data_IF_919649818489
#
_entry.id   IF_919649818489
#
_cell.length_a   1.000
_cell.length_b   1.000
_cell.length_c   1.000
_cell.angle_alpha   90.00
_cell.angle_beta   90.00
_cell.angle_gamma   90.00
#
_symmetry.space_group_name_H-M   'P 1'
#
loop_
_entity.id
_entity.type
_entity.pdbx_description
1 polymer ?
#
# COMPACT_ATOMS: atom_id res chain seq x y z
N UNK A 1 -12.41 -19.84 7.29
CA UNK A 1 -11.34 -20.10 6.26
C UNK A 1 -11.27 -18.86 6.22
N UNK A 2 -9.57 -18.33 5.50
CA UNK A 2 -9.41 -17.06 5.32
C UNK A 2 -10.36 -16.07 4.32
N UNK A 3 -11.47 -17.21 3.73
CA UNK A 3 -12.15 -16.65 2.52
C UNK A 3 -13.35 -15.91 2.94
N UNK A 4 -13.47 -16.05 4.39
CA UNK A 4 -14.67 -15.58 4.94
C UNK A 4 -14.26 -14.36 5.96
N UNK A 5 -12.95 -14.25 6.16
CA UNK A 5 -12.08 -13.04 6.99
C UNK A 5 -11.71 -12.21 6.17
N UNK A 6 -11.38 -12.19 4.56
CA UNK A 6 -10.89 -11.49 4.05
C UNK A 6 -11.14 -11.23 1.96
N UNK A 7 -10.90 -10.58 1.78
CA UNK A 7 -11.43 -10.68 -0.17
C UNK A 7 -9.76 -9.53 -0.43
N UNK A 8 -9.43 -9.52 -1.86
CA UNK A 8 -8.73 -8.70 -2.29
C UNK A 8 -9.32 -7.63 -2.88
N UNK A 9 -9.10 -6.49 -2.78
CA UNK A 9 -9.33 -4.80 -3.20
C UNK A 9 -7.95 -4.44 -3.94
N UNK A 10 -8.32 -3.93 -4.83
CA UNK A 10 -7.37 -2.62 -5.41
C UNK A 10 -8.22 -1.38 -5.99
N UNK A 11 -7.69 -0.50 -5.84
CA UNK A 11 -8.25 0.90 -6.49
C UNK A 11 -7.31 1.34 -7.81
N UNK A 12 -7.98 1.92 -8.91
CA UNK A 12 -7.80 2.46 -10.00
C UNK A 12 -8.30 4.04 -10.20
N UNK A 13 -7.44 4.89 -10.27
CA UNK A 13 -7.06 5.88 -10.38
C UNK A 13 -6.54 6.77 -11.52
N UNK A 14 -7.52 6.96 -12.45
CA UNK A 14 -6.53 8.01 -13.35
C UNK A 14 -6.90 9.31 -13.69
N UNK A 15 -5.82 10.23 -13.87
CA UNK A 15 -5.58 11.81 -13.81
C UNK A 15 -4.78 12.03 -14.87
N UNK A 16 -5.26 13.03 -15.52
CA UNK A 16 -4.19 13.63 -16.76
C UNK A 16 -3.18 14.31 -16.33
N UNK A 17 -2.05 13.79 -16.68
CA UNK A 17 -1.00 14.24 -16.35
C UNK A 17 -0.44 16.07 -16.50
N UNK A 18 -1.14 16.49 -17.64
CA UNK A 18 -0.93 17.61 -18.74
C UNK A 18 0.56 18.14 -18.98
N UNK A 19 0.79 16.67 -19.25
CA UNK A 19 2.37 16.67 -20.02
C UNK A 19 2.34 15.68 -21.07
N UNK A 20 3.63 16.13 -21.71
CA UNK A 20 3.28 15.98 -22.91
C UNK A 20 5.07 15.90 -23.61
N UNK A 21 5.65 14.62 -24.44
CA UNK A 21 6.51 14.47 -24.57
C UNK A 21 6.56 15.25 -26.33
N UNK A 22 7.66 16.31 -26.02
CA UNK A 22 8.47 17.17 -27.04
C UNK A 22 9.42 16.35 -28.08
N UNK A 23 9.25 15.68 -29.24
CA UNK A 23 10.43 15.19 -29.79
C UNK A 23 11.48 15.87 -30.50
N UNK A 24 10.47 17.43 -30.91
CA UNK A 24 11.26 18.16 -31.69
C UNK A 24 12.73 18.95 -30.62
N UNK A 25 11.41 19.28 -29.68
CA UNK A 25 13.18 20.14 -28.69
C UNK A 25 13.67 18.88 -28.19
N UNK A 26 13.49 17.88 -27.84
CA UNK A 26 14.05 16.86 -27.53
C UNK A 26 15.47 16.27 -28.13
N UNK A 27 15.37 16.01 -29.87
CA UNK A 27 16.30 16.76 -31.27
C UNK A 27 17.33 17.61 -30.90
N UNK A 28 16.45 18.25 -31.04
CA UNK A 28 17.04 19.94 -31.11
C UNK A 28 17.85 20.12 -29.98
N UNK A 29 17.76 19.73 -28.65
CA UNK A 29 18.85 19.81 -27.23
C UNK A 29 19.72 18.80 -27.81
N UNK A 30 19.74 17.17 -27.85
CA UNK A 30 20.57 16.39 -28.19
C UNK A 30 21.71 16.66 -29.16
N UNK A 31 21.08 17.27 -30.84
CA UNK A 31 22.19 18.20 -31.65
C UNK A 31 22.88 19.47 -31.04
N UNK A 32 22.40 19.94 -30.23
CA UNK A 32 22.92 20.96 -29.75
C UNK A 32 24.20 21.02 -28.96
N UNK A 33 24.11 19.07 -28.20
CA UNK A 33 25.33 18.79 -27.42
C UNK A 33 26.25 17.71 -27.85
N UNK A 34 25.91 17.45 -29.40
CA UNK A 34 26.34 16.50 -30.19
C UNK A 34 25.74 14.84 -29.60
N UNK A 35 24.91 14.84 -28.85
CA UNK A 35 24.49 13.54 -27.90
C UNK A 35 23.22 12.78 -29.26
N UNK A 36 23.63 11.71 -29.01
CA UNK A 36 22.33 11.08 -29.08
C UNK A 36 21.35 11.28 -29.15
N UNK A 37 20.56 11.18 -30.43
CA UNK A 37 18.91 11.39 -30.15
C UNK A 37 18.03 10.76 -29.02
N UNK A 38 18.24 10.15 -28.88
CA UNK A 38 17.89 8.82 -27.92
C UNK A 38 18.15 9.10 -26.06
N UNK A 39 19.51 10.52 -25.83
CA UNK A 39 20.31 10.26 -24.68
C UNK A 39 19.30 11.26 -23.59
N UNK A 40 18.10 12.08 -24.05
CA UNK A 40 17.18 12.51 -23.34
C UNK A 40 16.02 13.23 -23.97
N UNK A 41 15.13 13.02 -22.92
CA UNK A 41 13.62 13.17 -23.24
C UNK A 41 12.98 14.54 -22.62
N UNK A 42 12.98 15.75 -23.09
CA UNK A 42 12.15 17.23 -23.18
C UNK A 42 10.69 16.67 -22.98
N UNK A 43 10.16 16.86 -21.64
CA UNK A 43 8.38 17.07 -21.43
C UNK A 43 8.51 18.48 -20.97
N UNK A 44 7.55 18.80 -22.07
CA UNK A 44 6.52 19.95 -21.78
C UNK A 44 5.29 19.48 -20.58
N UNK A 45 5.66 21.05 -20.07
CA UNK A 45 3.98 21.03 -19.16
C UNK A 45 3.16 21.91 -19.80
N UNK A 46 2.10 21.17 -19.93
CA UNK A 46 0.81 21.82 -20.61
C UNK A 46 0.08 22.83 -19.87
N UNK A 47 0.07 22.73 -18.15
CA UNK A 47 -0.87 23.50 -17.56
C UNK A 47 0.45 23.80 -16.19
N UNK A 48 0.64 25.13 -16.37
CA UNK A 48 1.61 25.40 -14.93
C UNK A 48 0.34 26.14 -14.11
N UNK A 49 0.49 26.28 -12.42
CA UNK A 49 -0.19 26.81 -11.96
C UNK A 49 -1.73 26.52 -11.68
N UNK A 50 -2.17 25.19 -12.60
CA UNK A 50 -3.33 24.53 -12.35
C UNK A 50 -3.82 24.12 -11.00
N UNK A 51 -4.44 25.06 -10.38
CA UNK A 51 -4.63 24.83 -8.70
C UNK A 51 -5.98 23.77 -8.66
N UNK A 52 -7.15 24.43 -9.74
CA UNK A 52 -8.12 22.87 -9.45
C UNK A 52 -7.69 21.22 -10.04
N UNK A 53 -6.10 21.59 -10.88
CA UNK A 53 -5.48 19.96 -11.22
C UNK A 53 -5.10 19.53 -9.81
N UNK A 54 -4.36 20.56 -9.28
CA UNK A 54 -3.48 19.94 -8.11
C UNK A 54 -4.30 19.33 -7.01
N UNK A 55 -5.78 20.16 -6.90
CA UNK A 55 -6.97 19.46 -5.68
C UNK A 55 -7.03 18.42 -6.31
N UNK A 56 -7.07 17.83 -7.33
CA UNK A 56 -7.59 16.81 -7.90
C UNK A 56 -6.65 15.73 -7.70
N UNK A 57 -5.28 15.96 -7.79
CA UNK A 57 -4.02 14.97 -7.53
C UNK A 57 -3.70 14.81 -5.59
N UNK A 58 -4.10 16.23 -5.20
CA UNK A 58 -4.10 15.75 -3.44
C UNK A 58 -5.30 14.53 -3.11
N UNK A 59 -6.34 15.05 -3.75
CA UNK A 59 -7.38 14.09 -3.74
C UNK A 59 -7.36 12.65 -3.85
N UNK A 60 -6.66 12.29 -4.85
CA UNK A 60 -6.34 10.94 -5.20
C UNK A 60 -5.20 10.56 -4.33
N UNK A 61 -4.29 11.50 -3.67
CA UNK A 61 -3.29 10.65 -2.79
C UNK A 61 -3.93 10.59 -1.62
N UNK A 62 -4.87 11.71 -0.91
CA UNK A 62 -6.17 11.30 -0.05
C UNK A 62 -6.58 9.83 -0.14
N UNK A 63 -6.99 9.45 -1.01
CA UNK A 63 -7.86 8.16 -1.59
C UNK A 63 -6.65 7.30 -1.68
N UNK A 64 -5.48 6.69 -2.22
CA UNK A 64 -4.37 5.83 -1.40
C UNK A 64 -3.83 5.90 -0.60
N UNK A 65 -3.89 7.08 0.17
CA UNK A 65 -3.25 7.10 1.50
C UNK A 65 -4.70 6.39 2.27
N UNK A 66 -5.68 6.72 2.18
CA UNK A 66 -6.91 6.09 2.99
C UNK A 66 -7.16 4.48 2.75
N UNK A 67 -7.07 4.02 1.44
CA UNK A 67 -6.85 2.50 0.75
C UNK A 67 -5.62 2.05 1.86
N UNK A 68 -4.29 2.63 1.68
CA UNK A 68 -3.49 1.57 2.58
C UNK A 68 -3.20 1.45 3.61
N UNK A 69 -4.15 2.51 4.23
CA UNK A 69 -4.33 2.85 6.00
C UNK A 69 -5.40 1.79 6.28
N UNK A 70 -6.15 1.03 5.65
CA UNK A 70 -7.04 0.20 6.22
C UNK A 70 -7.19 -1.52 5.02
N UNK A 71 -6.30 -1.68 4.40
CA UNK A 71 -5.57 -2.55 3.68
C UNK A 71 -4.29 -3.35 4.18
N UNK A 72 -3.90 -4.42 3.97
CA UNK A 72 -2.56 -5.43 3.62
C UNK A 72 -2.22 -5.61 2.21
N UNK A 73 -0.79 -5.65 2.42
CA UNK A 73 -0.38 -6.21 1.08
C UNK A 73 -0.31 -7.36 1.01
N UNK A 74 -0.77 -7.47 -0.68
CA UNK A 74 -1.19 -9.04 -1.12
C UNK A 74 0.06 -9.39 -2.27
N UNK A 75 0.18 -8.86 -3.34
CA UNK A 75 0.85 -8.46 -4.57
C UNK A 75 1.33 -7.51 -5.15
N UNK A 76 2.48 -7.66 -5.56
CA UNK A 76 3.28 -6.33 -6.15
C UNK A 76 2.31 -5.91 -7.53
N UNK A 77 1.52 -6.74 -7.81
CA UNK A 77 0.66 -6.05 -8.94
C UNK A 77 -0.90 -4.69 -8.31
N UNK A 78 -0.49 -4.66 -6.75
CA UNK A 78 -1.19 -3.61 -6.68
C UNK A 78 -2.76 -4.73 -5.91
N UNK A 79 -3.07 -5.75 -6.01
CA UNK A 79 -4.51 -6.05 -5.16
C UNK A 79 -3.81 -5.76 -3.83
N UNK A 80 -4.55 -5.61 -2.62
CA UNK A 80 -4.32 -5.48 -1.57
C UNK A 80 -5.29 -6.35 -0.47
N UNK A 81 -4.89 -7.01 0.67
CA UNK A 81 -6.02 -7.72 1.40
C UNK A 81 -7.06 -6.96 2.78
N UNK A 82 -8.20 -7.30 2.40
CA UNK A 82 -8.94 -6.39 2.77
C UNK A 82 -9.74 -7.32 3.79
N UNK A 83 -9.60 -6.92 4.99
CA UNK A 83 -10.57 -7.52 5.51
C UNK A 83 -11.93 -7.39 5.82
N UNK A 84 -12.74 -8.61 5.71
CA UNK A 84 -14.31 -8.81 5.19
C UNK A 84 -14.87 -7.64 5.75
N UNK A 85 -14.84 -7.91 7.29
CA UNK A 85 -15.60 -6.19 8.28
C UNK A 85 -15.41 -4.77 8.18
N UNK A 86 -14.31 -4.90 7.46
CA UNK A 86 -13.88 -3.48 6.64
C UNK A 86 -14.23 -3.24 5.03
N UNK A 87 -15.07 -3.97 4.72
CA UNK A 87 -14.93 -3.73 3.23
C UNK A 87 -16.74 -2.42 3.68
N UNK A 88 -17.66 -2.63 4.03
CA UNK A 88 -18.71 -1.58 3.83
C UNK A 88 -18.46 0.35 4.14
N UNK A 89 -17.30 -0.26 5.34
CA UNK A 89 -16.67 1.18 5.97
C UNK A 89 -15.73 1.67 4.26
N UNK A 90 -15.29 1.10 3.89
CA UNK A 90 -14.41 1.21 2.76
C UNK A 90 -15.45 1.63 1.67
N UNK A 91 -16.57 0.53 1.04
CA UNK A 91 -16.91 1.04 -0.24
C UNK A 91 -17.97 2.65 0.30
N UNK A 92 -18.36 2.77 1.33
CA UNK A 92 -18.77 4.22 1.50
C UNK A 92 -18.35 5.34 1.73
N UNK A 93 -16.85 5.17 2.52
CA UNK A 93 -15.67 6.37 2.23
C UNK A 93 -15.34 6.26 0.34
N UNK A 94 -15.10 5.01 -0.09
CA UNK A 94 -15.08 5.32 -1.72
C UNK A 94 -16.31 5.86 -2.61
N UNK A 95 -17.37 5.94 -1.94
CA UNK A 95 -18.61 6.26 -3.05
C UNK A 95 -18.09 8.23 -2.43
N UNK A 96 -18.22 8.34 -1.23
CA UNK A 96 -17.69 9.78 -0.80
C UNK A 96 -16.83 10.49 -1.64
N UNK A 97 -15.81 9.48 -1.92
CA UNK A 97 -14.40 9.49 -2.58
C UNK A 97 -14.50 10.15 -4.36
N UNK A 98 -15.72 9.28 -4.40
CA UNK A 98 -15.82 9.39 -6.19
C UNK A 98 -16.75 10.16 -6.53
N UNK A 99 -17.84 10.58 -5.38
CA UNK A 99 -18.52 12.27 -5.51
C UNK A 99 -17.52 12.75 -5.75
N UNK A 100 -16.98 13.11 -4.77
CA UNK A 100 -15.91 14.51 -4.64
C UNK A 100 -14.81 14.72 -5.66
N UNK A 101 -14.52 13.09 -6.22
CA UNK A 101 -13.42 13.59 -7.40
C UNK A 101 -14.33 13.70 -8.69
N UNK A 102 -15.48 13.03 -8.84
CA UNK A 102 -15.88 13.64 -10.03
C UNK A 102 -16.93 15.28 -9.99
N UNK A 103 -17.22 15.54 -9.15
CA UNK A 103 -16.81 17.19 -8.95
C UNK A 103 -16.08 18.13 -9.20
N UNK A 104 -15.01 17.77 -8.48
CA UNK A 104 -13.60 18.14 -8.84
C UNK A 104 -13.52 18.14 -10.24
N UNK A 105 -13.78 16.92 -11.06
CA UNK A 105 -13.34 17.30 -12.45
C UNK A 105 -13.99 18.21 -13.40
N UNK A 106 -15.49 18.40 -12.57
CA UNK A 106 -16.21 19.42 -13.38
C UNK A 106 -15.63 20.80 -13.62
N UNK A 107 -15.75 20.71 -11.95
CA UNK A 107 -14.94 22.22 -11.80
C UNK A 107 -13.56 22.38 -12.32
N UNK A 108 -12.58 21.36 -12.58
CA UNK A 108 -12.14 21.67 -13.16
C UNK A 108 -11.86 21.66 -14.77
N UNK A 109 -12.83 21.08 -15.40
CA UNK A 109 -13.12 21.11 -16.89
C UNK A 109 -13.54 22.69 -16.95
N UNK A 110 -15.07 23.21 -16.21
CA UNK A 110 -15.61 24.90 -16.50
C UNK A 110 -14.24 25.65 -16.31
N UNK A 111 -13.23 25.25 -15.84
CA UNK A 111 -12.53 27.11 -15.72
C UNK A 111 -10.56 26.12 -16.31
N UNK A 112 -10.62 25.03 -17.54
CA UNK A 112 -9.80 24.21 -18.35
C UNK A 112 -9.55 25.57 -19.65
N UNK A 113 -10.46 26.17 -20.02
CA UNK A 113 -10.41 26.90 -21.18
C UNK A 113 -9.49 28.49 -20.53
N UNK A 114 -9.75 28.88 -19.45
CA UNK A 114 -8.73 30.07 -19.02
C UNK A 114 -7.47 29.32 -18.55
N UNK A 115 -7.50 27.95 -18.34
CA UNK A 115 -6.04 27.70 -18.02
C UNK A 115 -5.18 27.78 -18.99
N UNK A 116 -5.46 27.20 -20.24
CA UNK A 116 -5.21 27.32 -21.92
C UNK A 116 -4.64 28.65 -22.34
N UNK A 117 -5.42 29.84 -21.98
CA UNK A 117 -5.09 31.20 -22.12
C UNK A 117 -4.29 31.25 -21.20
N UNK A 118 -3.93 31.18 -20.04
CA UNK A 118 -3.11 31.78 -19.40
C UNK A 118 -1.63 30.78 -19.77
N UNK A 119 -1.53 30.05 -19.83
CA UNK A 119 0.09 29.22 -20.23
C UNK A 119 -0.36 29.63 -21.66
N UNK A 120 -0.75 30.11 -22.36
CA UNK A 120 -0.54 30.75 -23.88
C UNK A 120 1.40 31.19 -24.26
N UNK A 121 0.79 32.32 -23.61
CA UNK A 121 2.10 33.31 -23.38
C UNK A 121 3.63 32.57 -22.66
N UNK A 122 2.86 31.80 -21.82
CA UNK A 122 4.84 31.23 -20.77
C UNK A 122 5.08 30.14 -21.92
N UNK A 123 4.00 29.31 -22.51
CA UNK A 123 4.77 28.64 -23.49
C UNK A 123 5.15 28.73 -24.47
N UNK A 124 4.70 29.96 -25.09
CA UNK A 124 5.04 30.92 -26.46
C UNK A 124 5.31 30.08 -27.41
N UNK A 125 6.74 29.85 -27.60
CA UNK A 125 7.49 29.28 -28.94
C UNK A 125 6.52 27.51 -28.91
N UNK A 126 6.56 26.85 -27.80
CA UNK A 126 6.60 25.89 -27.50
C UNK A 126 4.64 25.14 -27.52
N UNK A 127 3.69 26.47 -27.49
CA UNK A 127 2.50 26.12 -27.67
C UNK A 127 2.47 25.34 -28.68
N UNK A 128 1.22 24.42 -28.61
CA UNK A 128 0.09 23.73 -29.77
C UNK A 128 -0.61 23.81 -29.36
N UNK A 129 -1.61 24.24 -29.93
CA UNK A 129 -3.27 23.84 -29.71
C UNK A 129 -3.72 22.79 -29.73
N UNK A 130 -3.07 22.22 -30.40
CA UNK A 130 -3.17 20.60 -30.39
C UNK A 130 -3.07 19.33 -29.45
N UNK A 131 -1.82 20.13 -28.44
CA UNK A 131 -1.51 19.34 -27.49
C UNK A 131 -2.91 19.42 -26.16
N UNK A 132 -3.69 19.78 -26.60
CA UNK A 132 -4.66 20.14 -25.52
C UNK A 132 -5.98 19.49 -25.94
N UNK A 133 -6.61 18.54 -24.84
CA UNK A 133 -7.69 17.42 -25.54
C UNK A 133 -9.17 18.48 -25.40
N UNK A 134 -9.55 18.04 -26.52
CA UNK A 134 -11.64 18.64 -26.00
C UNK A 134 -12.29 17.91 -24.60
N UNK A 135 -12.79 19.09 -23.98
CA UNK A 135 -13.28 18.77 -22.13
C UNK A 135 -13.65 17.57 -22.26
N UNK A 136 -14.48 17.10 -23.56
CA UNK A 136 -15.31 15.72 -23.45
C UNK A 136 -14.04 14.16 -23.37
N UNK A 137 -12.72 14.93 -24.19
CA UNK A 137 -12.18 14.00 -24.44
C UNK A 137 -10.95 13.47 -22.38
N UNK A 138 -11.11 14.95 -22.22
CA UNK A 138 -10.21 14.89 -21.28
C UNK A 138 -11.05 14.62 -19.88
N UNK A 139 -12.09 14.98 -20.22
CA UNK A 139 -13.33 13.98 -18.82
C UNK A 139 -12.81 12.58 -18.60
N UNK A 140 -12.81 11.54 -19.54
CA UNK A 140 -12.27 10.26 -19.96
C UNK A 140 -11.00 9.78 -19.51
N UNK A 141 -10.29 10.86 -19.12
CA UNK A 141 -8.73 10.53 -18.72
C UNK A 141 -8.90 10.72 -16.93
N UNK A 142 -10.19 10.81 -15.93
CA UNK A 142 -10.38 11.21 -14.92
C UNK A 142 -11.50 10.10 -14.39
N UNK A 143 -10.51 9.07 -13.48
CA UNK A 143 -11.29 7.82 -12.76
C UNK A 143 -11.14 7.63 -11.65
N UNK A 144 -11.97 7.26 -10.98
CA UNK A 144 -11.88 6.66 -9.66
C UNK A 144 -12.47 5.04 -9.71
N UNK A 145 -12.05 3.93 -9.38
CA UNK A 145 -12.69 3.20 -9.00
C UNK A 145 -12.29 2.11 -8.27
N UNK A 146 -13.07 1.35 -7.49
CA UNK A 146 -12.63 -0.01 -6.03
C UNK A 146 -13.04 -1.14 -7.27
N UNK A 147 -12.07 -1.78 -7.03
CA UNK A 147 -12.23 -3.35 -7.38
C UNK A 147 -12.39 -4.62 -6.43
N UNK A 148 -13.08 -5.63 -5.98
CA UNK A 148 -12.89 -6.08 -5.64
C UNK A 148 -13.24 -7.51 -5.47
N UNK A 149 -12.19 -8.67 -5.51
CA UNK A 149 -12.50 -10.13 -6.09
C UNK A 149 -12.20 -10.73 -4.92
N UNK A 150 -12.55 -12.38 -4.70
CA UNK A 150 -12.35 -13.36 -3.80
C UNK A 150 -11.12 -13.37 -3.96
N UNK A 151 -10.41 -14.16 -2.24
CA UNK A 151 -9.07 -14.67 -2.07
C UNK A 151 -9.03 -16.04 -2.94
N UNK A 152 -8.32 -16.28 -4.23
CA UNK A 152 -8.44 -17.87 -4.82
C UNK A 152 -7.98 -18.79 -3.68
N UNK A 153 -8.70 -20.12 -4.18
CA UNK A 153 -8.48 -20.97 -3.50
C UNK A 153 -8.20 -22.11 -4.44
N UNK A 154 -7.19 -23.27 -4.49
CA UNK A 154 -6.72 -24.31 -4.61
C UNK A 154 -7.93 -25.14 -5.26
N UNK A 155 -9.27 -24.93 -4.85
CA UNK A 155 -10.35 -25.68 -5.08
C UNK A 155 -11.12 -25.00 -6.26
N UNK A 156 -10.81 -23.82 -6.30
CA UNK A 156 -11.73 -23.06 -7.52
C UNK A 156 -10.78 -22.96 -8.75
N UNK A 157 -9.64 -23.25 -8.89
CA UNK A 157 -9.16 -24.29 -10.40
C UNK A 157 -9.75 -24.68 -10.83
N UNK A 158 -10.73 -24.74 -11.93
CA UNK A 158 -11.34 -25.53 -12.23
C UNK A 158 -10.95 -26.26 -14.20
N UNK A 159 -9.39 -25.90 -14.41
CA UNK A 159 -9.14 -26.08 -15.80
C UNK A 159 -9.32 -27.65 -16.18
N UNK A 160 -9.31 -27.65 -17.29
CA UNK A 160 -9.35 -29.30 -18.06
C UNK A 160 -8.01 -29.22 -18.17
N UNK A 161 -6.92 -29.76 -17.23
CA UNK A 161 -5.97 -30.45 -16.82
C UNK A 161 -5.86 -31.58 -16.74
N UNK A 162 -4.57 -32.58 -16.59
CA UNK A 162 -4.63 -33.69 -15.65
C UNK A 162 -4.79 -33.62 -14.29
N UNK A 163 -5.38 -34.58 -13.35
CA UNK A 163 -5.18 -34.58 -12.66
C UNK A 163 -4.07 -34.21 -11.39
N UNK A 164 -2.84 -34.56 -11.67
CA UNK A 164 -1.68 -34.16 -11.29
C UNK A 164 -1.16 -32.97 -11.56
N UNK A 165 -1.75 -32.27 -12.81
CA UNK A 165 -1.19 -31.03 -12.89
C UNK A 165 -2.51 -30.22 -12.36
N UNK A 166 -3.72 -30.11 -12.06
CA UNK A 166 -4.23 -29.54 -11.17
C UNK A 166 -4.02 -29.23 -9.98
N UNK A 167 -3.39 -30.60 -9.07
CA UNK A 167 -2.76 -30.90 -7.83
C UNK A 167 -1.54 -30.10 -7.82
N UNK A 168 -0.73 -30.06 -9.01
CA UNK A 168 0.54 -29.26 -8.81
C UNK A 168 0.22 -27.57 -8.83
N UNK A 169 -0.78 -26.78 -9.69
CA UNK A 169 -1.53 -25.80 -9.58
C UNK A 169 -2.17 -25.41 -8.17
N UNK A 170 -3.18 -26.22 -7.81
CA UNK A 170 -3.52 -25.96 -6.19
C UNK A 170 -2.91 -25.96 -5.19
N UNK A 171 -1.70 -26.37 -5.12
CA UNK A 171 -0.67 -26.35 -4.09
C UNK A 171 0.38 -25.10 -4.10
N UNK A 172 -0.22 -24.64 -5.35
CA UNK A 172 0.68 -23.42 -5.91
C UNK A 172 0.62 -22.42 -5.23
N UNK A 173 -1.14 -22.62 -5.60
CA UNK A 173 -2.41 -21.05 -5.17
C UNK A 173 -2.33 -21.32 -3.64
N UNK A 174 -2.03 -21.97 -3.00
CA UNK A 174 -2.39 -22.47 -1.42
C UNK A 174 -1.08 -21.95 -0.69
N UNK A 175 0.12 -21.95 -1.33
CA UNK A 175 1.50 -21.55 -1.21
C UNK A 175 1.39 -19.94 -0.94
N UNK A 176 1.64 -19.55 -2.02
CA UNK A 176 1.43 -18.06 -2.62
C UNK A 176 0.03 -17.22 -1.66
N UNK A 177 -1.01 -17.86 -1.45
CA UNK A 177 -1.61 -17.56 -0.23
C UNK A 177 -1.37 -17.31 1.27
N UNK A 178 -0.87 -18.90 1.62
CA UNK A 178 0.25 -18.46 2.51
C UNK A 178 1.55 -17.43 2.71
N UNK A 179 2.35 -17.26 1.38
CA UNK A 179 2.69 -15.85 1.74
C UNK A 179 2.70 -14.39 1.53
N UNK A 180 1.47 -14.52 1.02
CA UNK A 180 0.91 -13.07 0.98
C UNK A 180 0.38 -12.66 2.10
N UNK A 181 -0.43 -13.72 2.74
CA UNK A 181 -0.51 -13.45 4.34
C UNK A 181 0.26 -13.58 5.48
N UNK A 182 1.37 -13.69 5.33
CA UNK A 182 2.56 -13.48 5.97
C UNK A 182 2.85 -12.52 5.94
N UNK A 183 3.32 -11.98 4.47
CA UNK A 183 3.64 -10.50 4.31
C UNK A 183 2.47 -9.83 4.94
N UNK A 184 1.48 -10.04 4.88
CA UNK A 184 0.27 -9.18 5.43
C UNK A 184 0.35 -8.89 6.81
N UNK A 185 1.03 -9.65 8.33
CA UNK A 185 1.71 -10.47 9.30
C UNK A 185 2.56 -9.20 9.27
N UNK A 186 3.98 -9.54 8.37
CA UNK A 186 4.62 -9.08 8.59
C UNK A 186 4.59 -7.12 8.32
N UNK A 187 3.76 -6.79 7.46
CA UNK A 187 3.32 -5.41 7.62
C UNK A 187 2.89 -4.41 8.42
N UNK A 188 1.67 -5.29 9.23
CA UNK A 188 0.84 -5.06 10.48
C UNK A 188 2.39 -4.32 11.86
N UNK A 189 3.32 -5.84 11.60
CA UNK A 189 4.50 -5.29 12.50
C UNK A 189 5.44 -4.62 12.23
N UNK A 190 5.49 -4.44 11.32
CA UNK A 190 6.36 -2.97 10.90
C UNK A 190 5.86 -1.71 10.93
N UNK A 191 4.52 -1.38 10.40
CA UNK A 191 3.41 -0.68 11.14
C UNK A 191 3.69 -0.24 12.43
N UNK A 192 3.81 -1.05 13.18
CA UNK A 192 3.43 -1.04 14.84
C UNK A 192 4.52 -0.50 15.27
N UNK A 193 5.81 -0.82 14.67
CA UNK A 193 7.38 -1.10 15.43
C UNK A 193 7.81 0.51 14.84
N UNK A 194 7.54 1.33 13.44
CA UNK A 194 7.41 2.54 13.01
C UNK A 194 6.94 3.51 13.51
N UNK A 195 5.94 3.51 14.12
CA UNK A 195 5.05 4.20 14.83
C UNK A 195 5.43 4.93 16.23
N UNK A 196 5.78 3.77 16.55
CA UNK A 196 6.37 3.05 17.76
C UNK A 196 7.76 4.19 17.96
N UNK A 197 8.91 3.04 17.44
CA UNK A 197 10.57 4.50 17.03
C UNK A 197 9.98 5.54 16.85
N UNK A 198 9.22 5.96 15.90
CA UNK A 198 8.90 7.51 15.50
C UNK A 198 8.40 8.23 16.88
N UNK A 199 7.93 7.75 17.71
CA UNK A 199 7.58 8.44 18.84
C UNK A 199 8.55 8.40 19.73
N UNK A 200 9.78 7.43 20.28
CA UNK A 200 10.91 7.49 20.88
C UNK A 200 11.71 8.50 20.55
N UNK A 201 12.02 8.54 19.21
CA UNK A 201 12.85 9.35 18.62
C UNK A 201 12.42 11.06 18.99
N UNK A 202 11.12 11.38 18.53
CA UNK A 202 10.67 12.52 19.10
C UNK A 202 10.37 12.53 20.25
N UNK A 203 10.33 11.68 20.87
CA UNK A 203 10.23 12.13 22.81
C UNK A 203 11.66 12.73 23.34
N UNK A 204 12.77 11.85 22.48
CA UNK A 204 14.53 12.26 22.91
C UNK A 204 14.72 13.36 22.47
N UNK A 205 14.04 14.12 21.98
CA UNK A 205 14.62 15.24 21.07
C UNK A 205 14.96 16.50 22.04
N UNK A 206 15.91 16.99 22.58
CA UNK A 206 16.08 17.99 23.55
C UNK A 206 14.83 19.36 23.58
N UNK A 207 14.57 19.77 21.92
CA UNK A 207 14.15 20.80 21.83
C UNK A 207 12.50 20.41 20.77
N UNK A 208 12.00 19.02 21.17
CA UNK A 208 11.25 18.58 20.82
C UNK A 208 10.10 19.54 20.25
N UNK A 209 10.23 19.71 18.93
CA UNK A 209 8.51 20.63 18.35
C UNK A 209 7.35 19.30 18.00
N UNK A 210 7.02 18.61 18.62
CA UNK A 210 6.56 17.38 18.09
C UNK A 210 4.87 17.70 17.94
N UNK A 211 4.25 17.42 17.02
CA UNK A 211 3.03 17.58 16.56
C UNK A 211 2.21 16.75 17.41
N UNK A 212 0.79 16.88 17.39
CA UNK A 212 -0.31 16.73 18.53
C UNK A 212 -0.55 14.92 17.38
N UNK A 213 -0.39 15.17 16.31
CA UNK A 213 -0.23 13.21 15.45
C UNK A 213 0.32 12.95 16.06
N UNK A 214 1.80 13.04 16.55
CA UNK A 214 2.77 12.01 17.42
C UNK A 214 1.63 10.60 17.87
N UNK A 215 0.92 11.25 19.14
CA UNK A 215 0.06 10.76 19.72
C UNK A 215 -0.58 9.98 18.88
N UNK A 216 -1.75 10.76 18.60
CA UNK A 216 -3.07 10.60 17.72
C UNK A 216 -2.40 9.31 16.89
N UNK A 217 -1.28 9.57 16.16
CA UNK A 217 -0.99 8.27 15.03
C UNK A 217 -1.10 7.14 15.57
N UNK A 218 -0.01 7.00 16.88
CA UNK A 218 0.03 5.67 17.56
C UNK A 218 -1.18 5.36 18.16
N UNK A 219 -2.33 5.97 18.70
CA UNK A 219 -3.52 5.83 19.11
C UNK A 219 -4.50 4.90 17.87
N UNK A 220 -4.30 5.90 16.95
CA UNK A 220 -5.25 5.32 15.46
C UNK A 220 -4.54 4.36 15.01
N UNK A 221 -2.99 3.70 14.95
CA UNK A 221 -3.19 2.83 14.45
C UNK A 221 -2.81 1.33 15.63
N UNK A 222 -2.79 1.70 16.90
CA UNK A 222 -3.11 0.26 17.55
C UNK A 222 -4.39 0.13 17.82
N UNK A 223 -5.56 1.03 17.52
CA UNK A 223 -7.07 0.79 17.88
C UNK A 223 -7.40 0.07 16.18
N UNK A 224 -6.50 0.15 15.34
CA UNK A 224 -7.20 0.03 13.72
C UNK A 224 -6.42 -1.36 13.89
N UNK A 225 -5.64 -2.19 14.54
CA UNK A 225 -4.56 -3.14 14.07
C UNK A 225 -5.35 -4.47 14.38
N UNK A 226 -5.84 -4.12 15.70
CA UNK A 226 -6.49 -5.60 15.64
C UNK A 226 -7.72 -6.03 14.68
N UNK A 227 -8.28 -5.09 13.85
CA UNK A 227 -8.92 -4.88 13.04
C UNK A 227 -8.47 -5.65 11.77
N UNK A 228 -7.21 -4.79 11.79
CA UNK A 228 -6.62 -5.62 9.98
C UNK A 228 -6.06 -6.88 10.28
N UNK A 229 -5.93 -7.54 11.35
CA UNK A 229 -5.16 -8.69 11.61
C UNK A 229 -5.93 -9.89 11.36
N UNK A 230 -6.22 -10.53 10.22
CA UNK A 230 -6.70 -11.21 9.54
C UNK A 230 -6.41 -12.56 10.37
N UNK A 231 -5.29 -12.64 10.35
CA UNK A 231 -4.41 -14.16 10.57
C UNK A 231 -4.45 -13.97 12.30
N UNK A 232 -5.37 -13.65 13.18
CA UNK A 232 -5.45 -13.51 14.31
C UNK A 232 -3.95 -13.87 15.71
N UNK A 233 -2.72 -13.29 14.57
CA UNK A 233 -1.66 -13.22 15.37
C UNK A 233 -1.62 -12.58 16.77
N UNK A 234 -1.95 -13.02 18.13
CA UNK A 234 -1.87 -13.05 19.42
C UNK A 234 -0.54 -12.10 19.50
N UNK A 235 0.43 -12.28 19.44
CA UNK A 235 1.35 -11.57 19.87
C UNK A 235 1.40 -10.35 19.47
N UNK A 236 0.91 -9.80 18.15
CA UNK A 236 0.58 -8.51 18.07
C UNK A 236 -0.44 -7.86 18.20
N UNK A 237 -1.50 -8.39 18.69
CA UNK A 237 -2.69 -8.07 19.57
C UNK A 237 -2.54 -7.66 20.99
N UNK A 238 -1.50 -8.26 21.45
CA UNK A 238 -0.68 -8.23 22.65
C UNK A 238 -0.23 -6.66 23.02
N UNK A 239 1.02 -6.71 21.90
CA UNK A 239 1.69 -5.53 21.56
C UNK A 239 0.64 -4.36 21.39
N UNK A 240 -0.44 -4.15 20.51
CA UNK A 240 -1.52 -3.22 20.34
C UNK A 240 -1.86 -2.75 21.46
N UNK A 241 -2.36 -4.05 22.63
CA UNK A 241 -2.98 -4.03 23.83
C UNK A 241 -2.01 -3.02 24.71
N UNK A 242 -0.94 -3.30 24.86
CA UNK A 242 0.16 -2.70 25.94
C UNK A 242 0.31 -1.36 25.36
N UNK A 243 0.86 -1.01 24.08
CA UNK A 243 1.06 0.72 23.57
C UNK A 243 -0.10 0.69 24.33
N UNK A 244 -1.24 0.77 23.52
CA UNK A 244 -2.67 1.23 24.18
C UNK A 244 -2.71 2.09 25.23
N UNK A 245 -2.38 0.67 26.39
CA UNK A 245 -2.17 1.31 28.07
C UNK A 245 -1.40 2.08 28.38
N UNK A 246 0.24 1.86 28.04
CA UNK A 246 1.24 2.65 28.74
C UNK A 246 1.34 3.94 27.54
N UNK A 247 1.18 3.86 26.24
CA UNK A 247 1.90 5.20 25.55
C UNK A 247 0.48 5.94 25.20
N UNK A 248 -0.39 5.50 25.44
CA UNK A 248 -1.62 6.30 25.22
C UNK A 248 -2.86 7.51 25.97
N UNK A 249 -2.34 7.28 27.11
CA UNK A 249 -2.53 8.08 28.20
C UNK A 249 -2.46 9.47 28.26
N UNK A 250 -1.12 10.25 27.91
CA UNK A 250 -0.87 11.57 27.75
C UNK A 250 -1.35 12.32 26.41
N UNK A 251 -1.75 12.94 26.41
CA UNK A 251 -1.69 13.81 25.39
C UNK A 251 -0.44 14.59 25.19
N UNK A 252 -0.34 14.74 23.52
CA UNK A 252 0.81 15.61 23.25
C UNK A 252 1.37 16.89 24.09
N UNK A 253 0.01 18.05 24.57
CA UNK A 253 0.15 18.92 25.59
C UNK A 253 0.79 18.55 26.56
N UNK A 254 0.39 17.72 27.44
CA UNK A 254 1.28 17.11 28.38
C UNK A 254 2.63 16.53 28.54
N UNK A 255 2.69 15.88 27.34
CA UNK A 255 4.11 15.72 27.28
C UNK A 255 5.24 16.59 26.89
N UNK A 256 4.60 17.50 26.29
CA UNK A 256 4.99 19.04 25.97
C UNK A 256 5.93 19.79 27.21
N UNK A 257 4.48 20.11 28.27
CA UNK A 257 4.27 20.46 29.33
C UNK A 257 5.58 19.77 30.14
N UNK A 258 5.40 18.46 30.48
CA UNK A 258 6.27 17.61 31.59
C UNK A 258 7.50 17.10 31.02
N UNK A 259 8.68 17.49 31.33
CA UNK A 259 9.72 16.61 31.05
C UNK A 259 9.59 15.36 31.45
N UNK A 260 9.57 15.36 32.48
CA UNK A 260 9.75 13.75 33.31
C UNK A 260 8.18 12.71 32.79
N UNK A 261 7.55 12.93 32.51
CA UNK A 261 6.71 12.42 31.89
C UNK A 261 7.00 12.37 30.42
N UNK A 262 7.43 13.39 29.82
CA UNK A 262 8.34 12.97 28.60
C UNK A 262 9.67 11.95 28.17
N UNK A 263 10.28 12.32 29.32
CA UNK A 263 11.79 11.11 29.25
C UNK A 263 10.76 9.93 30.11
N UNK A 264 9.64 9.42 30.74
CA UNK A 264 8.79 8.51 31.28
C UNK A 264 8.50 7.42 30.15
N UNK A 265 8.11 8.25 28.92
CA UNK A 265 6.83 8.03 28.30
C UNK A 265 7.80 7.42 27.06
N UNK A 266 9.16 8.23 26.98
CA UNK A 266 9.55 7.96 25.63
C UNK A 266 10.79 6.28 26.19
N UNK A 267 11.22 5.99 27.41
CA UNK A 267 11.62 4.77 28.15
C UNK A 267 10.49 3.49 27.98
N UNK A 268 9.93 3.63 27.97
CA UNK A 268 8.51 2.79 28.19
C UNK A 268 8.07 2.49 26.50
N UNK A 269 8.43 3.21 25.93
CA UNK A 269 8.02 3.27 24.27
C UNK A 269 9.67 2.58 23.53
N UNK A 270 10.72 2.94 23.96
CA UNK A 270 11.74 2.32 23.88
C UNK A 270 12.03 0.42 24.47
N UNK A 271 11.34 0.21 25.76
CA UNK A 271 11.53 -0.96 25.98
C UNK A 271 9.84 -1.72 25.13
N UNK A 272 9.18 -1.48 24.84
CA UNK A 272 8.48 -1.81 24.29
C UNK A 272 8.70 -2.44 22.28
N UNK A 273 9.21 -1.58 22.01
CA UNK A 273 10.49 -1.61 20.60
C UNK A 273 11.12 -2.59 21.08
N UNK A 274 12.26 -2.46 22.34
CA UNK A 274 13.52 -3.52 22.35
C UNK A 274 12.36 -4.93 22.42
N UNK A 275 11.42 -4.91 23.19
CA UNK A 275 10.33 -6.09 22.73
C UNK A 275 9.93 -6.71 21.94
N UNK A 276 9.57 -5.74 20.95
CA UNK A 276 8.86 -6.44 19.69
C UNK A 276 10.04 -6.54 19.31
N UNK A 277 11.46 -6.25 19.14
CA UNK A 277 13.03 -6.50 18.04
C UNK A 277 12.93 -8.42 18.41
N UNK A 278 12.73 -8.50 19.73
CA UNK A 278 13.05 -10.08 19.71
C UNK A 278 12.12 -10.22 19.21
N UNK A 279 11.09 -10.92 19.82
CA UNK A 279 10.11 -11.35 18.93
C UNK A 279 9.77 -11.43 17.44
N UNK A 280 10.11 -10.01 17.21
CA UNK A 280 10.66 -10.50 14.85
C UNK A 280 11.79 -11.33 14.90
N UNK A 281 12.91 -11.13 15.96
CA UNK A 281 13.96 -11.93 15.43
C UNK A 281 13.47 -13.40 15.47
N UNK A 282 12.95 -13.73 17.11
CA UNK A 282 12.56 -14.82 17.04
C UNK A 282 11.73 -15.57 15.78
N UNK A 283 10.82 -14.69 15.15
CA UNK A 283 9.93 -15.09 14.16
C UNK A 283 11.00 -15.14 12.57
N UNK A 284 12.06 -14.62 12.27
CA UNK A 284 12.89 -14.78 11.57
C UNK A 284 13.38 -16.17 11.32
N UNK A 285 14.25 -16.34 12.82
CA UNK A 285 14.67 -17.39 12.75
C UNK A 285 13.81 -18.73 12.82
N UNK A 286 13.03 -19.12 13.29
CA UNK A 286 12.01 -20.04 12.85
C UNK A 286 11.49 -20.25 11.19
N UNK A 287 11.28 -18.69 10.72
CA UNK A 287 10.75 -18.64 9.50
C UNK A 287 12.16 -19.72 8.62
N UNK A 288 13.08 -19.08 8.89
CA UNK A 288 14.61 -19.78 7.93
C UNK A 288 14.82 -21.70 8.16
N UNK A 289 13.78 -22.02 9.39
CA UNK A 289 13.92 -23.14 10.17
C UNK A 289 13.26 -24.27 9.24
N UNK A 290 11.68 -23.66 9.02
CA UNK A 290 10.25 -24.13 8.55
C UNK A 290 10.53 -24.01 7.14
N UNK A 291 11.40 -24.45 6.41
CA UNK A 291 11.21 -24.18 4.45
C UNK A 291 10.32 -25.34 4.25
N UNK A 292 9.48 -24.94 3.73
CA UNK A 292 7.81 -25.45 3.34
C UNK A 292 8.62 -26.46 1.75
N UNK A 293 9.17 -26.26 1.53
CA UNK A 293 10.11 -27.56 0.48
C UNK A 293 10.90 -28.74 1.07
N UNK A 294 11.47 -28.26 2.42
CA UNK A 294 11.46 -29.93 3.32
C UNK A 294 10.66 -30.86 2.98
N UNK A 295 10.66 -32.08 2.86
CA UNK A 295 9.83 -33.06 2.85
C UNK A 295 9.89 -33.51 4.45
N UNK A 296 8.42 -33.55 4.84
CA UNK A 296 8.60 -34.21 6.16
C UNK A 296 8.48 -35.10 6.27
N UNK A 297 8.79 -35.99 7.61
CA UNK A 297 9.28 -37.19 8.03
C UNK A 297 8.18 -38.59 6.93
N UNK A 298 7.03 -38.06 7.45
CA UNK A 298 6.32 -38.21 6.66
C UNK A 298 5.59 -38.83 5.00
N UNK A 299 6.19 -37.69 4.19
CA UNK A 299 6.35 -37.79 3.02
C UNK A 299 7.74 -38.31 2.26
N UNK A 300 8.90 -38.44 3.08
CA UNK A 300 10.02 -39.18 3.23
C UNK A 300 9.83 -40.68 3.08
N UNK A 301 9.03 -41.26 4.79
CA UNK A 301 7.96 -42.40 4.34
C UNK A 301 6.94 -42.69 3.52
N UNK A 302 6.30 -42.30 3.12
CA UNK A 302 5.38 -42.40 2.29
C UNK A 302 6.13 -42.70 0.58
N UNK A 303 7.23 -41.54 0.77
CA UNK A 303 7.89 -41.68 -0.70
C UNK A 303 9.04 -43.07 -0.87
N UNK A 304 9.42 -43.34 0.35
CA UNK A 304 10.14 -45.00 0.51
C UNK A 304 9.30 -46.08 0.49
N UNK A 305 8.24 -46.05 1.03
CA UNK A 305 6.94 -47.05 0.98
C UNK A 305 6.24 -47.17 -1.03
N UNK A 306 6.22 -46.09 -1.44
CA UNK A 306 6.13 -46.19 -2.45
C UNK A 306 7.16 -47.00 -3.44
N UNK A 307 8.23 -46.54 -3.09
CA UNK A 307 9.55 -46.85 -3.76
C UNK A 307 9.71 -48.56 -3.39
N UNK A 308 9.39 -49.32 -2.40
CA UNK A 308 9.38 -50.49 -2.02
C UNK A 308 8.22 -51.93 -2.26
N UNK A 309 7.01 -50.71 -3.06
CA UNK A 309 6.23 -51.77 -3.42
C UNK A 309 5.98 -51.47 -5.05
N UNK A 310 7.53 -51.66 -5.86
CA UNK A 310 7.14 -50.77 -6.87
C UNK A 310 7.68 -52.83 -7.59
N UNK A 311 7.11 -53.52 -8.55
CA UNK A 311 7.32 -54.86 -8.27
C UNK A 311 8.42 -54.98 -9.28
N UNK A 312 9.26 -55.57 -9.32
CA UNK A 312 10.47 -55.82 -10.22
C UNK A 312 10.06 -56.03 -11.61
N UNK A 313 10.01 -55.69 -12.09
CA UNK A 313 9.82 -56.03 -13.47
C UNK A 313 10.70 -57.08 -14.69
N UNK A 314 10.34 -58.50 -14.71
CA UNK A 314 10.91 -59.29 -15.36
C UNK A 314 10.94 -59.02 -16.40
#
# INVERSE_FOLDING_TARGET
MITERAMLAVIHISIWTAVKHDRKVSRDVASQHGAHPGAGRYNKQLLMGAEKLEQLRTLAGQIRQYFYKITLPWSDEGFRLLPAHLYFELAEQMREFETGFSQGVEDFLAVYPSYIEQVRPELNGLFREEDYPAADKLREKFAVKLEVLPIPTGEDFRVNLSAEEQARVAREIDRNVRESLARGTDDLWKRLREVVSHMVDRLNEPDSRFHASLVTNVFDLVDLLPRLNVNQDGELNRFAAQIKERLCNYSARDLKRNEILRVATASEAAEIVAAMDEVLHDRKAKASTEDPDTPTAEDIVSHMSAYMEAPAAA
#
